data_IF_530973514935
#
_entry.id   IF_530973514935
#
_cell.length_a   1.000
_cell.length_b   1.000
_cell.length_c   1.000
_cell.angle_alpha   90.00
_cell.angle_beta   90.00
_cell.angle_gamma   90.00
#
_symmetry.space_group_name_H-M   'P 1'
#
loop_
_entity.id
_entity.type
_entity.pdbx_description
1 polymer ?
#
# COMPACT_ATOMS: atom_id res chain seq x y z
N UNK A 1 -3.06 4.86 -13.76
CA UNK A 1 -2.34 4.00 -12.46
C UNK A 1 -2.03 2.99 -13.55
N UNK A 2 -0.74 2.71 -13.10
CA UNK A 2 0.18 1.85 -13.57
C UNK A 2 0.74 0.56 -12.60
N UNK A 3 0.92 -1.05 -13.18
CA UNK A 3 0.54 -1.71 -11.99
C UNK A 3 1.64 -2.95 -12.97
N UNK A 4 2.58 -3.91 -11.71
CA UNK A 4 3.63 -4.34 -12.52
C UNK A 4 3.23 -5.65 -11.65
N UNK A 5 4.18 -6.57 -12.51
CA UNK A 5 4.32 -7.77 -11.83
C UNK A 5 5.51 -8.58 -12.25
N UNK A 6 6.72 -8.95 -11.55
CA UNK A 6 7.02 -10.51 -11.94
C UNK A 6 7.30 -11.52 -10.78
N UNK A 7 7.99 -12.83 -12.08
CA UNK A 7 7.87 -13.63 -10.60
C UNK A 7 8.76 -15.03 -11.37
N UNK A 8 9.73 -15.46 -10.67
CA UNK A 8 10.30 -16.55 -10.52
C UNK A 8 10.20 -17.60 -10.14
N UNK A 9 10.55 -18.64 -10.32
CA UNK A 9 11.16 -20.01 -9.24
C UNK A 9 11.75 -20.55 -9.90
N UNK A 10 13.01 -21.55 -8.91
CA UNK A 10 13.90 -22.20 -8.97
C UNK A 10 13.23 -24.02 -8.72
N UNK A 11 14.60 -24.99 -9.19
CA UNK A 11 14.39 -26.20 -9.23
C UNK A 11 13.75 -26.75 -7.91
N UNK A 12 14.15 -26.02 -6.84
CA UNK A 12 13.90 -26.30 -5.49
C UNK A 12 12.20 -25.71 -5.41
N UNK A 13 11.57 -25.19 -6.46
CA UNK A 13 10.16 -24.55 -5.59
C UNK A 13 10.22 -23.03 -5.08
N UNK A 14 11.73 -22.44 -4.67
CA UNK A 14 11.65 -21.37 -4.02
C UNK A 14 11.01 -20.30 -5.26
N UNK A 15 9.65 -19.37 -4.80
CA UNK A 15 9.19 -18.71 -5.31
C UNK A 15 9.91 -17.31 -4.99
N UNK A 16 10.15 -16.20 -5.79
CA UNK A 16 10.89 -15.07 -5.42
C UNK A 16 9.87 -14.15 -6.64
N UNK A 17 9.66 -12.63 -5.98
CA UNK A 17 8.57 -11.83 -6.74
C UNK A 17 8.37 -10.49 -6.45
N UNK A 18 8.07 -9.69 -7.25
CA UNK A 18 7.89 -8.37 -6.72
C UNK A 18 6.15 -7.71 -7.70
N UNK A 19 5.48 -7.30 -6.98
CA UNK A 19 4.24 -6.79 -7.77
C UNK A 19 4.13 -5.12 -7.14
N UNK A 20 3.70 -4.73 -7.38
CA UNK A 20 3.05 -3.13 -7.44
C UNK A 20 2.00 -2.25 -8.31
N UNK A 21 1.39 -1.18 -7.86
CA UNK A 21 1.38 -0.15 -8.56
C UNK A 21 1.71 1.26 -8.13
N UNK A 22 1.22 2.26 -9.00
CA UNK A 22 1.44 3.81 -8.83
C UNK A 22 0.37 4.29 -9.47
N UNK A 23 -0.28 5.22 -8.75
CA UNK A 23 -1.35 5.72 -9.14
C UNK A 23 -1.11 7.66 -9.89
N UNK A 24 -2.19 7.84 -10.34
CA UNK A 24 -1.95 9.23 -10.75
C UNK A 24 -1.61 10.53 -9.88
N UNK A 25 -2.05 10.19 -8.61
CA UNK A 25 -1.50 10.92 -7.39
C UNK A 25 0.04 10.91 -6.74
N UNK A 26 0.21 10.08 -7.08
CA UNK A 26 1.95 9.36 -6.85
C UNK A 26 1.84 8.40 -5.93
N UNK A 27 0.38 7.79 -5.07
CA UNK A 27 0.24 7.08 -4.51
C UNK A 27 1.14 5.45 -5.25
N UNK A 28 1.66 4.63 -4.44
CA UNK A 28 2.48 3.20 -4.68
C UNK A 28 2.39 2.41 -3.46
N UNK A 29 2.24 0.93 -4.06
CA UNK A 29 2.59 -0.25 -2.96
C UNK A 29 3.87 -0.64 -4.13
N UNK A 30 4.69 -1.59 -3.22
CA UNK A 30 5.17 -2.27 -4.25
C UNK A 30 5.71 -3.37 -2.88
N UNK A 31 5.72 -4.60 -3.26
CA UNK A 31 5.63 -5.94 -2.49
C UNK A 31 6.67 -6.91 -2.55
N UNK A 32 7.88 -6.41 -2.40
CA UNK A 32 8.95 -7.91 -2.63
C UNK A 32 8.68 -8.91 -2.00
N UNK A 33 8.85 -10.14 -2.48
CA UNK A 33 8.12 -11.40 -1.36
C UNK A 33 9.16 -12.76 -1.89
N UNK A 34 9.39 -13.55 -0.99
CA UNK A 34 9.95 -14.81 -0.99
C UNK A 34 9.30 -16.08 -0.49
N UNK A 35 8.90 -17.28 -1.17
CA UNK A 35 8.38 -18.47 -0.63
C UNK A 35 9.04 -19.22 -0.72
N UNK A 36 9.54 -20.20 0.48
CA UNK A 36 10.46 -21.09 0.43
C UNK A 36 9.66 -21.81 1.48
N UNK A 37 10.94 -23.29 1.84
CA UNK A 37 10.56 -23.91 3.33
C UNK A 37 10.38 -22.92 4.48
N UNK A 38 10.59 -21.95 4.70
CA UNK A 38 10.78 -20.88 5.58
C UNK A 38 9.28 -20.08 6.03
N UNK A 39 8.39 -21.08 4.96
CA UNK A 39 7.22 -19.98 5.02
C UNK A 39 7.60 -18.48 4.12
N UNK A 40 5.94 -17.70 3.78
CA UNK A 40 6.24 -16.42 3.11
C UNK A 40 6.42 -15.10 3.78
N UNK A 41 7.47 -14.86 3.10
CA UNK A 41 7.89 -13.62 3.37
C UNK A 41 8.11 -12.08 3.08
N UNK A 42 7.75 -10.96 3.08
CA UNK A 42 7.81 -10.42 2.70
C UNK A 42 7.89 -8.59 3.10
N UNK A 43 8.55 -7.90 2.11
CA UNK A 43 8.99 -6.25 2.00
C UNK A 43 7.88 -5.34 1.33
N UNK A 44 6.80 -5.11 2.13
CA UNK A 44 5.84 -3.56 1.67
C UNK A 44 6.69 -2.56 1.71
N UNK A 45 6.74 -1.62 0.44
CA UNK A 45 7.31 -0.66 0.21
C UNK A 45 5.88 0.24 0.18
N UNK A 46 5.51 1.39 0.77
CA UNK A 46 3.87 2.02 0.43
C UNK A 46 4.26 3.35 0.92
N UNK A 47 3.30 4.31 0.17
CA UNK A 47 3.47 6.27 0.61
C UNK A 47 2.03 6.29 0.57
N UNK A 48 0.71 5.02 0.83
CA UNK A 48 -0.40 5.28 1.11
C UNK A 48 -0.87 5.89 2.40
N UNK A 49 -1.98 6.92 2.50
CA UNK A 49 -2.80 7.67 3.37
C UNK A 49 -2.83 6.81 4.33
N UNK A 50 -2.55 6.66 5.76
CA UNK A 50 -3.10 5.69 6.83
C UNK A 50 -2.42 4.49 6.84
N UNK A 51 -1.49 4.18 5.74
CA UNK A 51 -0.56 3.52 6.37
C UNK A 51 0.48 3.18 7.44
N UNK A 52 0.67 2.49 8.19
CA UNK A 52 1.42 2.63 9.64
C UNK A 52 2.74 1.61 9.12
N UNK A 53 3.39 1.82 9.73
CA UNK A 53 4.67 0.76 9.71
C UNK A 53 5.12 0.31 10.86
N UNK A 54 4.99 -0.91 10.30
CA UNK A 54 4.42 -2.17 11.13
C UNK A 54 5.12 -3.48 11.01
N UNK A 55 5.88 -4.01 11.84
CA UNK A 55 6.58 -5.33 11.92
C UNK A 55 4.90 -6.19 11.99
N UNK A 56 4.68 -7.11 10.71
CA UNK A 56 3.73 -8.25 10.72
C UNK A 56 4.21 -9.43 11.09
N UNK A 57 4.02 -10.54 11.60
CA UNK A 57 4.90 -11.78 11.71
C UNK A 57 5.70 -11.93 10.48
N UNK A 58 5.32 -12.02 9.44
CA UNK A 58 6.11 -12.53 8.20
C UNK A 58 6.27 -11.33 7.11
N UNK A 59 5.99 -10.30 7.62
CA UNK A 59 6.36 -9.05 6.49
C UNK A 59 7.15 -7.62 7.22
N UNK A 60 7.69 -7.05 6.71
CA UNK A 60 8.38 -5.56 7.02
C UNK A 60 7.22 -4.54 6.54
N UNK A 61 6.76 -3.29 6.68
CA UNK A 61 6.05 -2.09 6.43
C UNK A 61 7.06 -1.05 6.11
N UNK A 62 7.65 -0.87 5.12
CA UNK A 62 8.48 0.87 4.91
C UNK A 62 7.50 1.79 4.33
N UNK A 63 7.29 2.68 5.13
CA UNK A 63 6.07 3.86 4.69
C UNK A 63 6.67 4.84 4.99
N UNK A 64 6.84 5.59 3.43
CA UNK A 64 7.14 6.84 2.89
C UNK A 64 5.88 8.00 3.45
N UNK A 65 6.10 9.09 2.99
CA UNK A 65 5.80 9.94 3.58
C UNK A 65 4.22 10.29 1.79
N UNK A 66 2.95 10.25 2.32
CA UNK A 66 1.93 10.69 0.98
C UNK A 66 2.29 11.74 0.17
N UNK A 67 1.90 11.98 -0.88
CA UNK A 67 1.97 12.79 -1.42
C UNK A 67 1.02 14.06 -1.09
N UNK A 68 0.95 15.16 -0.62
CA UNK A 68 0.07 16.71 -0.43
C UNK A 68 -1.30 16.15 -1.62
N UNK A 69 -1.19 15.98 -2.72
CA UNK A 69 -2.71 15.70 -3.41
C UNK A 69 -3.68 14.78 -2.82
N UNK A 70 -2.36 13.29 -2.44
CA UNK A 70 -3.49 12.53 -1.62
C UNK A 70 -3.93 12.83 -0.17
N UNK A 71 -3.32 13.77 0.33
CA UNK A 71 -3.83 14.20 1.80
C UNK A 71 -4.92 15.25 1.47
N UNK A 72 -5.30 16.12 0.68
CA UNK A 72 -5.78 16.86 0.34
C UNK A 72 -7.10 16.53 -0.24
N UNK A 73 -7.19 15.23 -0.95
CA UNK A 73 -8.25 14.70 -1.40
C UNK A 73 -9.06 13.91 -0.06
N UNK A 74 -8.01 13.08 0.65
CA UNK A 74 -8.87 12.78 1.39
C UNK A 74 -9.21 13.51 2.64
N UNK A 75 -8.66 14.74 2.99
CA UNK A 75 -9.29 15.77 3.86
C UNK A 75 -10.36 16.52 3.37
N UNK A 76 -10.68 16.63 1.87
CA UNK A 76 -11.77 17.33 1.31
C UNK A 76 -12.94 15.96 1.14
N UNK A 77 -12.80 14.89 1.21
CA UNK A 77 -13.81 13.89 1.08
C UNK A 77 -14.35 13.93 2.74
N UNK A 78 -13.26 14.10 4.19
CA UNK A 78 -13.78 14.04 5.16
C UNK A 78 -14.98 15.37 4.82
N UNK A 79 -14.37 16.49 4.91
CA UNK A 79 -15.12 17.88 5.13
C UNK A 79 -16.29 17.97 4.41
N UNK A 80 -16.54 16.81 2.87
CA UNK A 80 -17.91 17.02 2.50
C UNK A 80 -18.89 15.72 3.20
N UNK A 81 -18.51 14.73 4.43
CA UNK A 81 -19.14 13.78 4.36
C UNK A 81 -19.48 14.22 6.36
N UNK A 82 -18.71 15.62 6.43
CA UNK A 82 -19.17 16.17 7.82
C UNK A 82 -19.85 17.28 7.44
N UNK A 83 -20.24 18.22 6.67
CA UNK A 83 -21.56 18.51 6.16
C UNK A 83 -22.67 17.99 5.87
N UNK A 84 -22.90 17.39 5.06
CA UNK A 84 -23.98 16.69 5.14
C UNK A 84 -24.93 15.76 6.35
N UNK A 85 -24.01 15.27 7.62
CA UNK A 85 -24.83 14.66 8.84
C UNK A 85 -25.17 15.81 9.43
N UNK A 86 -24.20 17.50 9.59
CA UNK A 86 -24.43 18.18 10.56
C UNK A 86 -26.07 19.27 9.96
N UNK A 87 -26.67 18.84 8.41
CA UNK A 87 -27.90 19.63 8.20
C UNK A 87 -28.74 19.66 8.18
N UNK A 88 -29.19 18.27 9.81
CA UNK A 88 -30.31 17.74 10.14
C UNK A 88 -30.82 18.91 11.61
N UNK A 89 -30.44 19.67 11.79
CA UNK A 89 -30.69 20.73 13.24
C UNK A 89 -30.99 21.88 12.72
N UNK A 90 -32.42 22.56 12.18
CA UNK A 90 -33.05 23.69 12.28
C UNK A 90 -34.54 23.30 12.75
#
# INVERSE_FOLDING_TARGET
>A
MQQHRSESADEEGVVKGVYGYLDPLGIYRSVEYTADSQGYRAVIRTNEPGAAAKDIAHGQYIVAQPPVAALEQGLLYLKNNVKEDNSTIS
#
